data_IF_240321703720
#
_entry.id   IF_240321703720
#
_cell.length_a   1.000
_cell.length_b   1.000
_cell.length_c   1.000
_cell.angle_alpha   90.00
_cell.angle_beta   90.00
_cell.angle_gamma   90.00
#
_symmetry.space_group_name_H-M   'P 1'
#
loop_
_entity.id
_entity.type
_entity.pdbx_description
1 polymer ?
#
# COMPACT_ATOMS: atom_id res chain seq x y z
N UNK A 1 19.17 -17.18 -1.73
CA UNK A 1 19.00 -17.37 -2.81
C UNK A 1 17.84 -16.79 -3.72
N UNK A 2 18.15 -15.28 -4.15
CA UNK A 2 15.96 -14.97 -4.41
C UNK A 2 16.48 -14.95 -6.27
N UNK A 3 15.70 -16.24 -6.58
CA UNK A 3 15.54 -16.26 -7.86
C UNK A 3 14.65 -15.51 -8.01
N UNK A 4 14.60 -14.59 -9.46
CA UNK A 4 13.35 -13.54 -9.97
C UNK A 4 12.67 -15.30 -11.01
N UNK A 5 12.84 -16.44 -10.67
CA UNK A 5 12.15 -17.60 -11.47
C UNK A 5 11.15 -18.23 -10.65
N UNK A 6 9.61 -18.85 -11.05
CA UNK A 6 9.27 -18.71 -12.52
C UNK A 6 7.67 -19.14 -12.37
N UNK A 7 7.08 -18.55 -13.30
CA UNK A 7 5.71 -19.40 -13.64
C UNK A 7 5.95 -20.56 -14.56
N UNK A 8 6.13 -21.36 -14.05
CA UNK A 8 6.52 -22.70 -14.69
C UNK A 8 5.09 -23.17 -15.33
N UNK A 9 4.72 -23.26 -16.70
CA UNK A 9 3.55 -24.21 -17.16
C UNK A 9 4.72 -25.46 -17.51
N UNK A 10 4.22 -26.42 -16.46
CA UNK A 10 4.76 -27.82 -16.38
C UNK A 10 4.51 -28.79 -17.50
N UNK A 11 3.82 -28.50 -19.05
CA UNK A 11 2.91 -29.03 -19.91
C UNK A 11 3.84 -29.39 -20.92
N UNK A 12 4.75 -30.59 -21.40
CA UNK A 12 5.80 -30.94 -22.85
C UNK A 12 4.98 -30.32 -23.65
N UNK A 13 5.04 -28.86 -23.88
CA UNK A 13 4.70 -28.48 -25.34
C UNK A 13 5.89 -28.76 -26.35
N UNK A 14 5.25 -30.52 -27.02
CA UNK A 14 6.10 -31.51 -27.60
C UNK A 14 7.45 -31.82 -27.27
N UNK A 15 7.89 -33.25 -27.74
CA UNK A 15 9.00 -33.89 -26.95
C UNK A 15 9.98 -32.88 -27.32
N UNK A 16 11.16 -32.32 -26.14
CA UNK A 16 12.01 -31.92 -26.40
C UNK A 16 12.09 -29.96 -26.10
N UNK A 17 10.85 -29.30 -25.75
CA UNK A 17 11.29 -28.05 -25.37
C UNK A 17 10.01 -27.70 -23.68
N UNK A 18 10.52 -26.62 -23.22
CA UNK A 18 9.97 -26.40 -21.77
C UNK A 18 10.00 -24.95 -21.89
N UNK A 19 8.53 -24.69 -22.08
CA UNK A 19 8.05 -23.15 -22.22
C UNK A 19 8.32 -22.43 -20.71
N UNK A 20 8.59 -21.06 -20.06
CA UNK A 20 9.14 -21.13 -19.00
C UNK A 20 8.58 -19.68 -18.92
N UNK A 21 7.94 -19.06 -17.53
CA UNK A 21 7.03 -17.97 -17.85
C UNK A 21 8.17 -17.28 -16.02
N UNK A 22 8.77 -16.08 -16.82
CA UNK A 22 9.53 -15.22 -16.00
C UNK A 22 8.97 -13.63 -15.36
N UNK A 23 8.55 -13.45 -14.25
CA UNK A 23 8.12 -12.21 -13.83
C UNK A 23 9.46 -11.12 -13.96
N UNK A 24 9.28 -10.08 -15.40
CA UNK A 24 10.24 -9.21 -15.59
C UNK A 24 9.95 -7.70 -15.13
N UNK A 25 11.07 -7.30 -14.31
CA UNK A 25 10.84 -5.93 -14.20
C UNK A 25 11.28 -4.76 -15.26
N UNK A 26 10.07 -4.15 -16.09
CA UNK A 26 10.07 -3.18 -16.97
C UNK A 26 10.19 -2.16 -16.60
N UNK A 27 9.73 -0.98 -17.15
CA UNK A 27 10.46 0.07 -16.75
C UNK A 27 9.54 1.22 -15.55
N UNK A 28 10.55 1.91 -14.62
CA UNK A 28 9.90 2.27 -13.53
C UNK A 28 9.58 1.20 -12.32
N UNK A 29 8.36 0.88 -12.05
CA UNK A 29 7.78 -0.02 -10.73
C UNK A 29 6.95 -1.09 -11.47
N UNK A 30 6.68 -1.09 -12.75
CA UNK A 30 6.02 -2.56 -13.45
C UNK A 30 6.69 -3.23 -13.70
N UNK A 31 6.27 -5.07 -13.33
CA UNK A 31 6.74 -5.89 -13.47
C UNK A 31 5.71 -6.56 -15.19
N UNK A 32 6.55 -7.33 -15.75
CA UNK A 32 5.69 -7.75 -16.80
C UNK A 32 5.76 -9.14 -17.08
N UNK A 33 5.21 -10.16 -17.66
CA UNK A 33 4.89 -11.35 -17.66
C UNK A 33 5.72 -11.96 -19.12
N UNK A 34 7.08 -12.56 -19.03
CA UNK A 34 7.70 -12.70 -20.11
C UNK A 34 8.14 -14.54 -20.63
N UNK A 35 7.57 -15.05 -21.81
CA UNK A 35 7.60 -16.55 -21.99
C UNK A 35 9.06 -16.25 -22.53
N UNK A 36 9.92 -17.63 -22.05
CA UNK A 36 10.80 -17.69 -22.63
C UNK A 36 10.76 -19.53 -23.31
N UNK A 37 11.73 -19.70 -24.18
CA UNK A 37 11.17 -21.48 -24.56
C UNK A 37 12.74 -21.64 -24.82
N UNK A 38 12.91 -22.66 -23.85
CA UNK A 38 13.93 -23.68 -23.67
C UNK A 38 13.67 -24.88 -24.79
N UNK A 39 15.03 -24.84 -25.67
CA UNK A 39 14.48 -25.70 -26.55
C UNK A 39 15.96 -27.10 -26.52
N UNK A 40 15.91 -27.99 -25.92
CA UNK A 40 16.62 -29.27 -26.30
C UNK A 40 16.71 -29.46 -27.35
N UNK A 41 18.50 -30.34 -27.79
CA UNK A 41 18.48 -31.40 -29.15
C UNK A 41 16.67 -32.30 -29.26
N UNK A 42 17.07 -32.72 -30.49
CA UNK A 42 15.74 -33.33 -30.68
C UNK A 42 16.04 -34.34 -30.04
N UNK A 43 17.23 -35.16 -29.69
CA UNK A 43 16.89 -36.51 -28.43
C UNK A 43 16.95 -35.94 -27.31
N UNK A 44 17.13 -34.70 -26.74
CA UNK A 44 17.33 -34.50 -25.11
C UNK A 44 16.27 -34.35 -24.18
N UNK A 45 15.05 -35.56 -24.36
CA UNK A 45 14.17 -35.54 -23.72
C UNK A 45 14.61 -35.41 -21.96
N UNK A 46 15.50 -36.53 -21.61
CA UNK A 46 16.01 -36.16 -20.49
C UNK A 46 16.63 -34.70 -20.01
N UNK A 47 17.34 -34.04 -20.61
CA UNK A 47 17.90 -32.90 -20.13
C UNK A 47 16.26 -32.02 -19.97
N UNK A 48 15.26 -31.66 -20.94
CA UNK A 48 14.19 -31.28 -20.62
C UNK A 48 13.45 -31.58 -19.04
N UNK A 49 13.21 -32.90 -18.56
CA UNK A 49 13.01 -33.04 -17.67
C UNK A 49 13.59 -33.10 -16.38
N UNK A 50 14.74 -33.08 -16.45
CA UNK A 50 15.85 -32.83 -15.83
C UNK A 50 15.72 -31.53 -15.10
N UNK A 51 15.56 -30.47 -16.42
CA UNK A 51 15.13 -28.84 -16.19
C UNK A 51 14.34 -28.68 -15.23
N UNK A 52 13.17 -29.22 -15.55
CA UNK A 52 11.79 -29.77 -14.72
C UNK A 52 11.66 -29.88 -13.41
N UNK A 53 12.96 -30.76 -13.65
CA UNK A 53 12.94 -31.27 -12.15
C UNK A 53 13.45 -30.11 -11.24
N UNK A 54 14.32 -29.73 -11.45
CA UNK A 54 15.32 -28.79 -10.63
C UNK A 54 14.97 -27.00 -10.87
N UNK A 55 13.76 -27.31 -11.36
CA UNK A 55 12.80 -25.68 -11.79
C UNK A 55 12.02 -25.70 -10.81
N UNK A 56 11.38 -26.87 -10.59
CA UNK A 56 10.60 -27.62 -9.54
C UNK A 56 10.58 -27.29 -8.15
N UNK A 57 11.62 -28.17 -8.10
CA UNK A 57 12.70 -28.07 -6.69
C UNK A 57 13.05 -26.82 -6.07
N UNK A 58 13.24 -25.88 -6.87
CA UNK A 58 14.18 -24.46 -6.67
C UNK A 58 12.65 -23.53 -6.45
N UNK A 59 11.44 -23.48 -6.88
CA UNK A 59 10.02 -22.79 -6.79
C UNK A 59 9.66 -23.57 -5.79
N UNK A 60 10.02 -24.50 -5.02
CA UNK A 60 9.12 -25.48 -3.92
C UNK A 60 10.00 -24.88 -2.77
N UNK A 61 11.32 -23.91 -2.82
CA UNK A 61 11.96 -23.54 -1.63
C UNK A 61 11.71 -22.04 -1.49
N UNK A 62 11.13 -21.57 -2.50
CA UNK A 62 10.27 -19.98 -2.24
C UNK A 62 9.15 -20.00 -1.23
N UNK A 63 9.21 -18.90 -0.53
CA UNK A 63 8.64 -18.54 0.30
C UNK A 63 7.14 -17.58 -0.76
N UNK A 64 6.86 -18.49 -1.25
CA UNK A 64 4.66 -18.42 -2.11
C UNK A 64 3.77 -18.77 -1.93
N UNK A 65 2.90 -18.10 -2.04
CA UNK A 65 1.50 -18.29 -1.72
C UNK A 65 1.19 -19.15 -2.55
N UNK A 66 0.09 -20.70 -2.10
CA UNK A 66 -0.36 -21.61 -2.58
C UNK A 66 -1.46 -21.69 -2.72
N UNK A 67 -2.37 -21.17 -1.62
CA UNK A 67 -4.15 -21.35 -1.65
C UNK A 67 -4.15 -19.70 -1.42
N UNK A 68 -4.84 -19.07 -1.92
CA UNK A 68 -5.83 -17.39 -1.94
C UNK A 68 -7.09 -17.76 -2.03
N UNK A 69 -7.38 -16.65 -1.04
CA UNK A 69 -9.23 -16.36 -0.98
C UNK A 69 -9.38 -15.15 -1.36
N UNK A 70 -9.83 -15.00 -3.16
CA UNK A 70 -9.75 -13.93 -3.83
C UNK A 70 -11.32 -13.55 -3.55
N UNK A 71 -11.80 -11.75 -2.71
CA UNK A 71 -12.69 -11.32 -2.62
C UNK A 71 -12.56 -10.24 -4.07
N UNK A 72 -13.89 -10.08 -4.58
CA UNK A 72 -13.82 -9.35 -5.96
C UNK A 72 -15.19 -8.42 -5.56
N UNK A 73 -15.23 -7.28 -5.68
CA UNK A 73 -16.18 -6.18 -5.49
C UNK A 73 -16.70 -6.03 -6.89
N UNK A 74 -17.74 -6.67 -7.77
CA UNK A 74 -17.94 -6.30 -8.89
C UNK A 74 -18.40 -4.83 -9.83
N UNK A 75 -18.59 -4.16 -8.78
CA UNK A 75 -18.83 -2.53 -8.79
C UNK A 75 -17.52 -1.89 -9.48
N UNK A 76 -16.40 -2.56 -9.09
CA UNK A 76 -14.88 -1.68 -8.94
C UNK A 76 -14.95 -1.79 -10.70
N UNK A 77 -13.82 -0.41 -10.17
CA UNK A 77 -13.50 0.12 -11.20
C UNK A 77 -14.69 0.32 -13.21
N UNK A 78 -15.91 0.62 -12.75
CA UNK A 78 -16.72 0.68 -13.86
C UNK A 78 -17.72 -0.72 -14.01
N UNK A 79 -17.62 -1.19 -13.25
CA UNK A 79 -17.51 -2.89 -13.08
C UNK A 79 -16.72 -3.72 -14.14
N UNK A 80 -15.74 -3.74 -14.03
CA UNK A 80 -14.41 -4.17 -15.31
C UNK A 80 -13.74 -5.15 -14.04
N UNK A 81 -14.06 -5.21 -12.69
CA UNK A 81 -13.16 -5.71 -11.82
C UNK A 81 -13.04 -7.27 -11.99
N UNK A 82 -14.67 -7.90 -12.04
CA UNK A 82 -14.28 -9.21 -12.28
C UNK A 82 -13.88 -10.08 -13.73
N UNK A 83 -13.86 -8.98 -14.81
CA UNK A 83 -12.95 -8.92 -16.06
C UNK A 83 -11.42 -8.41 -16.38
N UNK A 84 -10.77 -7.97 -14.83
CA UNK A 84 -9.93 -7.59 -15.03
C UNK A 84 -9.16 -8.96 -13.97
N UNK A 85 -10.07 -9.40 -13.31
CA UNK A 85 -9.16 -10.53 -12.53
C UNK A 85 -9.26 -11.51 -13.40
N UNK A 86 -10.70 -12.28 -14.15
CA UNK A 86 -10.40 -13.56 -15.18
C UNK A 86 -9.66 -13.20 -16.26
N UNK A 87 -9.46 -12.23 -16.98
CA UNK A 87 -8.41 -11.86 -18.07
C UNK A 87 -6.80 -12.00 -17.74
N UNK A 88 -6.92 -11.22 -16.67
CA UNK A 88 -5.32 -10.63 -15.89
C UNK A 88 -4.75 -11.27 -14.79
N UNK A 89 -5.53 -11.82 -14.04
CA UNK A 89 -4.94 -11.94 -12.71
C UNK A 89 -4.94 -13.84 -12.53
N UNK A 90 -6.22 -14.04 -12.81
CA UNK A 90 -6.52 -15.49 -13.03
C UNK A 90 -5.44 -16.67 -13.70
N UNK A 91 -5.12 -15.95 -15.14
CA UNK A 91 -4.29 -16.79 -15.63
C UNK A 91 -2.81 -17.00 -14.93
N UNK A 92 -2.37 -15.80 -14.35
CA UNK A 92 -1.42 -15.30 -13.56
C UNK A 92 -0.80 -16.29 -12.54
N UNK A 93 -1.81 -16.38 -11.75
CA UNK A 93 -2.22 -17.46 -10.38
C UNK A 93 -2.34 -19.18 -10.78
N UNK A 94 -2.76 -19.31 -12.20
CA UNK A 94 -2.81 -20.30 -12.44
C UNK A 94 -2.03 -20.94 -13.10
N UNK A 95 -0.57 -19.95 -14.03
CA UNK A 95 0.39 -20.70 -14.55
C UNK A 95 1.91 -20.71 -12.93
N UNK A 96 1.06 -19.99 -11.96
CA UNK A 96 2.43 -20.14 -10.49
C UNK A 96 1.54 -21.44 -9.75
N UNK A 97 0.64 -22.17 -10.35
CA UNK A 97 -0.01 -23.10 -9.28
C UNK A 97 -0.36 -22.42 -7.99
N UNK A 98 -0.72 -21.44 -7.90
CA UNK A 98 -1.72 -21.07 -6.89
C UNK A 98 -3.41 -21.30 -6.99
N UNK A 99 -3.82 -21.84 -6.06
CA UNK A 99 -5.33 -22.39 -5.96
C UNK A 99 -5.82 -21.36 -5.44
N UNK A 100 -7.15 -20.74 -6.01
CA UNK A 100 -7.66 -20.05 -5.71
C UNK A 100 -9.17 -20.08 -5.42
N UNK A 101 -10.00 -19.52 -4.25
CA UNK A 101 -11.45 -19.65 -4.10
C UNK A 101 -11.92 -18.03 -4.29
N UNK A 102 -12.64 -18.12 -5.31
CA UNK A 102 -13.52 -16.91 -5.55
C UNK A 102 -14.26 -16.30 -5.14
N UNK A 103 -14.77 -15.09 -4.23
CA UNK A 103 -15.66 -14.67 -3.81
C UNK A 103 -16.36 -13.48 -4.50
N UNK A 104 -17.30 -12.82 -5.03
CA UNK A 104 -17.78 -12.17 -5.34
C UNK A 104 -18.61 -11.07 -4.45
N UNK A 105 -18.27 -10.01 -4.26
CA UNK A 105 -18.96 -9.18 -2.95
C UNK A 105 -20.89 -9.10 -3.32
N UNK A 106 -21.58 -9.09 -2.84
CA UNK A 106 -23.03 -8.86 -2.84
C UNK A 106 -23.33 -7.23 -2.02
N UNK A 107 -22.80 -6.99 -0.82
CA UNK A 107 -22.92 -5.43 -0.84
C UNK A 107 -21.63 -5.21 -0.03
N UNK A 108 -22.21 -3.89 0.55
CA UNK A 108 -20.83 -3.38 1.73
C UNK A 108 -20.95 -4.14 2.75
N UNK A 109 -19.56 -4.74 3.03
CA UNK A 109 -19.36 -5.37 4.72
C UNK A 109 -19.09 -7.05 3.98
N UNK A 110 -19.82 -7.48 2.84
CA UNK A 110 -19.92 -8.64 2.99
C UNK A 110 -18.77 -9.51 2.59
N UNK A 111 -16.96 -8.85 2.35
CA UNK A 111 -16.12 -9.62 2.34
C UNK A 111 -15.80 -9.85 4.24
N UNK A 112 -16.11 -8.66 4.69
CA UNK A 112 -15.68 -8.65 6.26
C UNK A 112 -16.43 -9.90 6.91
N UNK A 113 -17.57 -9.94 6.85
CA UNK A 113 -18.38 -10.69 7.42
C UNK A 113 -17.88 -12.21 7.10
N UNK A 114 -17.65 -12.60 5.67
CA UNK A 114 -17.34 -13.56 5.06
C UNK A 114 -15.93 -14.04 5.69
N UNK A 115 -14.63 -13.22 6.31
CA UNK A 115 -13.61 -13.57 6.56
C UNK A 115 -13.43 -13.89 8.08
N UNK A 116 -15.40 -13.33 8.82
CA UNK A 116 -15.21 -13.50 10.24
C UNK A 116 -15.94 -15.05 10.64
N UNK A 117 -16.72 -15.70 9.19
CA UNK A 117 -17.06 -17.08 9.26
C UNK A 117 -16.24 -17.89 8.62
N UNK A 118 -15.32 -18.04 7.92
CA UNK A 118 -14.68 -18.45 6.90
C UNK A 118 -13.37 -19.54 7.69
N UNK A 119 -12.92 -20.52 7.75
CA UNK A 119 -11.62 -21.12 8.62
C UNK A 119 -10.35 -20.46 7.61
N UNK A 120 -9.56 -19.30 8.14
CA UNK A 120 -8.51 -19.09 7.11
C UNK A 120 -7.10 -19.78 7.45
N UNK A 121 -7.10 -21.03 8.44
CA UNK A 121 -6.24 -21.84 8.62
C UNK A 121 -5.57 -22.66 7.35
N UNK A 122 -6.65 -22.69 6.37
CA UNK A 122 -6.35 -23.04 4.98
C UNK A 122 -5.17 -22.30 3.91
N UNK A 123 -5.58 -21.01 4.20
CA UNK A 123 -5.01 -19.70 3.66
C UNK A 123 -4.03 -19.42 3.34
N UNK A 124 -3.07 -19.31 2.44
CA UNK A 124 -1.74 -18.09 2.54
C UNK A 124 -1.55 -16.83 2.23
N UNK A 125 -3.18 -16.48 2.28
CA UNK A 125 -3.51 -14.92 2.11
C UNK A 125 -4.83 -14.90 1.30
N UNK A 126 -4.91 -13.54 1.69
CA UNK A 126 -6.50 -13.62 0.87
C UNK A 126 -5.82 -11.97 0.02
N UNK A 127 -6.87 -12.01 -1.14
CA UNK A 127 -6.66 -11.00 -1.88
C UNK A 127 -7.64 -10.40 -2.65
N UNK A 128 -7.55 -9.03 -2.55
CA UNK A 128 -8.97 -7.84 -3.15
C UNK A 128 -8.69 -7.14 -4.25
N UNK A 129 -10.01 -7.61 -4.82
CA UNK A 129 -9.75 -7.01 -6.36
C UNK A 129 -10.81 -5.51 -6.22
N UNK A 130 -10.15 -5.06 -6.08
CA UNK A 130 -11.09 -3.60 -6.21
C UNK A 130 -10.40 -2.15 -6.13
N UNK A 131 -11.14 -1.40 -5.61
CA UNK A 131 -10.87 0.27 -5.20
C UNK A 131 -10.25 0.03 -3.65
N UNK A 132 -9.80 0.82 -3.07
CA UNK A 132 -9.57 1.61 -1.45
C UNK A 132 -10.62 1.24 -0.49
N UNK A 133 -11.83 1.04 -0.89
CA UNK A 133 -13.26 0.89 -0.17
C UNK A 133 -13.21 -0.60 -0.17
N UNK A 134 -12.86 -2.21 -1.26
CA UNK A 134 -12.62 -2.90 -1.07
C UNK A 134 -11.47 -3.67 0.00
N UNK A 135 -10.40 -2.62 -0.23
CA UNK A 135 -9.45 -2.62 0.60
C UNK A 135 -9.30 -2.68 1.92
N UNK A 136 -10.04 -1.37 2.23
CA UNK A 136 -10.43 -1.39 3.83
C UNK A 136 -12.04 -3.00 4.23
N UNK A 137 -12.31 -3.13 3.53
CA UNK A 137 -13.38 -4.07 3.82
C UNK A 137 -12.63 -5.12 4.45
N UNK A 138 -11.46 -6.39 3.40
CA UNK A 138 -10.74 -6.89 3.60
C UNK A 138 -10.03 -6.68 4.80
N UNK A 139 -9.12 -5.54 5.32
CA UNK A 139 -8.36 -5.46 6.43
C UNK A 139 -9.06 -5.38 7.45
N UNK A 140 -10.23 -4.58 7.46
CA UNK A 140 -10.91 -4.43 8.75
C UNK A 140 -11.85 -6.47 9.00
N UNK A 141 -11.75 -7.16 7.61
CA UNK A 141 -11.93 -8.51 8.45
C UNK A 141 -11.17 -9.14 9.10
N UNK A 142 -9.76 -8.83 8.40
CA UNK A 142 -8.46 -9.60 8.95
C UNK A 142 -8.38 -9.57 9.84
N UNK A 143 -8.13 -7.61 10.62
CA UNK A 143 -7.92 -7.65 11.50
C UNK A 143 -8.68 -7.60 13.00
N UNK A 144 -9.99 -7.70 12.66
CA UNK A 144 -11.05 -8.14 13.86
C UNK A 144 -11.38 -9.63 13.72
N UNK A 145 -10.87 -10.48 12.78
CA UNK A 145 -10.84 -12.02 13.32
C UNK A 145 -9.47 -12.17 13.89
N UNK A 146 -8.37 -11.31 13.54
CA UNK A 146 -7.40 -11.81 14.73
C UNK A 146 -7.31 -11.37 16.27
N UNK A 147 -8.16 -10.08 16.11
CA UNK A 147 -8.83 -9.90 17.57
C UNK A 147 -9.35 -10.62 18.57
N UNK A 148 -10.83 -10.88 17.47
CA UNK A 148 -11.35 -11.90 18.14
C UNK A 148 -10.25 -13.72 18.38
N UNK A 149 -9.69 -14.01 17.66
CA UNK A 149 -9.10 -15.22 17.47
C UNK A 149 -7.99 -14.62 18.77
N UNK A 150 -7.39 -13.83 19.16
CA UNK A 150 -6.60 -13.41 20.09
C UNK A 150 -7.57 -13.29 21.91
N UNK A 151 -8.45 -13.06 21.47
CA UNK A 151 -9.66 -13.02 22.74
C UNK A 151 -9.47 -11.38 22.90
N UNK A 152 -8.81 -10.43 22.20
CA UNK A 152 -8.73 -9.19 22.50
C UNK A 152 -10.00 -8.47 22.65
N UNK A 153 -10.08 -7.68 23.60
CA UNK A 153 -11.83 -6.96 23.25
C UNK A 153 -11.34 -5.72 22.29
N UNK A 154 -11.68 -5.64 21.14
CA UNK A 154 -11.64 -4.56 20.20
C UNK A 154 -11.82 -3.00 20.64
N UNK A 155 -13.03 -3.19 21.58
CA UNK A 155 -13.70 -1.74 21.79
C UNK A 155 -12.72 -0.94 22.82
N UNK A 156 -11.55 -1.89 23.71
CA UNK A 156 -11.01 -1.04 24.75
C UNK A 156 -9.76 -0.55 24.00
N UNK A 157 -9.87 0.79 23.81
CA UNK A 157 -8.60 1.71 23.97
C UNK A 157 -7.55 1.92 24.04
N UNK A 158 -7.05 1.23 25.29
CA UNK A 158 -6.25 0.77 26.05
C UNK A 158 -5.25 -0.68 25.29
N UNK A 159 -6.60 -1.66 25.04
CA UNK A 159 -5.72 -2.82 24.18
C UNK A 159 -4.71 -2.64 23.21
N UNK A 160 -3.88 -3.49 23.47
CA UNK A 160 -2.58 -3.69 22.75
C UNK A 160 -3.23 -4.63 21.99
N UNK A 161 -3.19 -4.27 20.44
CA UNK A 161 -3.85 -5.03 18.92
C UNK A 161 -3.05 -6.02 18.64
N UNK A 162 -3.54 -7.30 18.48
CA UNK A 162 -2.88 -8.34 18.33
C UNK A 162 -2.50 -8.03 16.34
N UNK A 163 -1.57 -8.46 16.29
CA UNK A 163 -0.82 -8.22 15.15
C UNK A 163 -1.87 -9.37 13.75
N UNK A 164 -2.30 -8.98 12.55
CA UNK A 164 -2.56 -10.15 11.84
C UNK A 164 -1.25 -10.73 10.84
N UNK A 165 -1.58 -12.12 11.34
CA UNK A 165 -0.76 -13.13 10.48
C UNK A 165 -0.42 -13.28 9.06
N UNK A 166 -2.17 -13.14 8.66
CA UNK A 166 -3.13 -13.37 7.65
C UNK A 166 -2.35 -12.65 6.44
N UNK A 167 -1.96 -12.68 5.41
CA UNK A 167 -1.20 -11.39 4.50
C UNK A 167 -1.99 -11.29 3.09
N UNK A 168 -2.61 -9.80 3.39
CA UNK A 168 -3.38 -9.14 2.14
C UNK A 168 -2.66 -8.69 1.06
N UNK A 169 -2.98 -9.17 -0.41
CA UNK A 169 -2.75 -8.77 -1.18
C UNK A 169 -3.93 -8.01 -2.28
N UNK A 170 -3.47 -7.02 -2.69
CA UNK A 170 -4.16 -6.11 -3.41
C UNK A 170 -4.14 -6.30 -4.95
N UNK A 171 -5.11 -5.98 -5.84
CA UNK A 171 -5.14 -5.82 -7.54
C UNK A 171 -5.98 -4.85 -7.14
N UNK A 172 -5.59 -3.55 -7.75
CA UNK A 172 -6.08 -2.45 -8.29
C UNK A 172 -7.24 -2.54 -9.37
N UNK A 173 -8.49 -2.45 -8.91
CA UNK A 173 -9.49 -2.43 -9.96
C UNK A 173 -10.51 -0.97 -9.38
N UNK A 174 -9.69 -0.07 -9.14
CA UNK A 174 -10.69 1.47 -8.65
C UNK A 174 -10.91 2.15 -9.40
N UNK A 175 -10.47 3.50 -8.62
CA UNK A 175 -10.62 5.19 -9.48
C UNK A 175 -9.22 5.73 -9.29
N UNK A 176 -9.19 5.63 -7.82
CA UNK A 176 -8.22 6.22 -7.17
C UNK A 176 -6.58 5.11 -7.01
N UNK A 177 -7.20 3.76 -6.22
CA UNK A 177 -6.16 3.06 -6.26
C UNK A 177 -4.58 3.59 -5.43
N UNK A 178 -5.36 4.45 -4.04
CA UNK A 178 -4.19 5.33 -3.36
C UNK A 178 -3.13 4.29 -2.44
N UNK A 179 -3.83 2.82 -2.08
CA UNK A 179 -2.88 1.82 -1.15
C UNK A 179 -2.07 1.21 -2.12
N UNK A 180 -2.47 0.64 -2.98
CA UNK A 180 -1.70 -0.15 -4.30
C UNK A 180 -0.97 0.72 -4.78
N UNK A 181 -1.04 1.65 -5.30
CA UNK A 181 -0.12 3.29 -5.44
C UNK A 181 1.17 3.32 -4.39
N UNK A 182 0.92 3.74 -3.37
CA UNK A 182 1.89 4.26 -2.46
C UNK A 182 2.97 3.03 -2.31
N UNK A 183 2.16 1.81 -2.04
CA UNK A 183 2.94 0.69 -1.70
C UNK A 183 3.88 0.07 -3.01
N UNK A 184 3.28 -0.25 -4.00
CA UNK A 184 3.75 -0.76 -5.27
C UNK A 184 4.47 0.14 -6.12
N UNK A 185 3.78 1.31 -6.32
CA UNK A 185 4.15 2.74 -6.94
C UNK A 185 3.75 2.68 -8.64
N UNK A 186 2.66 2.01 -8.39
CA UNK A 186 1.70 2.13 -9.96
C UNK A 186 -0.05 1.39 -10.05
N UNK A 187 -0.64 1.22 -10.68
CA UNK A 187 -2.17 0.90 -10.08
C UNK A 187 -1.75 -0.38 -11.49
N UNK A 188 -0.99 -1.60 -11.75
CA UNK A 188 -1.27 -2.56 -12.65
C UNK A 188 -1.58 -3.55 -12.57
N UNK A 189 -2.48 -4.03 -12.57
CA UNK A 189 -2.85 -5.49 -12.28
C UNK A 189 -1.99 -6.93 -12.43
N UNK A 190 -1.32 -6.61 -13.43
CA UNK A 190 -0.71 -7.75 -13.83
C UNK A 190 0.79 -7.27 -12.44
N UNK A 191 0.91 -6.37 -12.69
CA UNK A 191 2.53 -6.17 -11.96
C UNK A 191 2.13 -6.79 -10.18
N UNK A 192 0.80 -6.44 -9.87
CA UNK A 192 0.21 -6.68 -8.31
C UNK A 192 -0.02 -7.89 -8.83
N UNK A 193 -0.36 -8.70 -9.54
CA UNK A 193 -0.32 -10.03 -9.16
C UNK A 193 1.03 -10.77 -9.35
N UNK A 194 1.75 -10.15 -10.11
CA UNK A 194 3.48 -11.19 -9.97
C UNK A 194 3.68 -10.53 -8.83
N UNK A 195 3.73 -9.71 -8.12
CA UNK A 195 4.37 -9.27 -6.73
C UNK A 195 3.78 -10.37 -5.80
N UNK A 196 2.52 -10.54 -5.82
CA UNK A 196 1.76 -11.46 -5.34
C UNK A 196 2.17 -12.79 -5.36
N UNK A 197 2.33 -13.06 -6.55
CA UNK A 197 2.81 -14.96 -6.93
C UNK A 197 4.38 -14.79 -6.52
N UNK A 198 5.11 -13.85 -6.38
CA UNK A 198 6.82 -13.59 -5.71
C UNK A 198 7.10 -13.85 -4.03
N UNK A 199 5.56 -13.32 -3.40
CA UNK A 199 5.54 -13.64 -2.09
C UNK A 199 6.44 -12.38 -1.15
N UNK A 200 6.30 -10.91 -2.55
CA UNK A 200 6.62 -9.71 -1.87
C UNK A 200 5.89 -9.19 -0.88
N UNK A 201 6.12 -8.47 -0.16
CA UNK A 201 5.95 -8.13 1.28
C UNK A 201 6.32 -6.49 1.96
N UNK A 202 4.91 -6.01 2.03
CA UNK A 202 5.31 -4.44 2.56
C UNK A 202 4.75 -4.62 4.28
N UNK A 203 5.09 -3.82 5.31
CA UNK A 203 4.19 -3.39 6.59
C UNK A 203 3.90 -2.10 6.19
N UNK A 204 2.69 -2.17 6.43
CA UNK A 204 1.94 -0.96 6.80
C UNK A 204 1.22 -0.63 8.11
N UNK A 205 1.22 0.83 8.94
CA UNK A 205 0.53 1.15 9.56
C UNK A 205 -0.86 1.08 9.12
N UNK A 206 -1.95 0.60 10.36
CA UNK A 206 -2.99 0.80 10.29
C UNK A 206 -3.92 1.74 11.83
N UNK A 207 -4.71 2.91 11.84
CA UNK A 207 -5.16 3.23 12.65
C UNK A 207 -6.64 2.67 13.23
N UNK A 208 -6.78 2.48 14.50
CA UNK A 208 -8.13 2.10 15.46
C UNK A 208 -8.54 3.65 15.24
N UNK A 209 -10.03 3.17 14.86
CA UNK A 209 -10.99 4.81 15.23
C UNK A 209 -12.23 4.39 16.33
N UNK A 210 -12.34 5.07 17.35
CA UNK A 210 -12.75 4.29 18.58
C UNK A 210 -13.58 6.07 18.71
N UNK A 211 -14.91 5.44 19.04
CA UNK A 211 -16.25 6.44 19.19
C UNK A 211 -16.79 6.28 20.63
N UNK A 212 -16.96 7.09 21.44
CA UNK A 212 -17.59 6.29 23.00
C UNK A 212 -16.96 5.60 23.64
N UNK A 213 -15.54 4.89 22.78
CA UNK A 213 -15.16 4.20 23.64
C UNK A 213 -15.15 2.26 22.85
N UNK A 214 -16.03 2.87 21.61
CA UNK A 214 -16.48 1.62 20.97
C UNK A 214 -15.65 1.94 19.77
N UNK A 215 -14.83 0.85 19.27
CA UNK A 215 -14.57 0.66 17.93
C UNK A 215 -15.32 0.98 16.58
N UNK A 216 -15.17 1.66 15.86
CA UNK A 216 -15.39 2.25 14.60
C UNK A 216 -15.13 1.15 13.78
N UNK A 217 -13.93 1.47 13.46
CA UNK A 217 -13.44 0.19 12.43
C UNK A 217 -12.18 0.81 12.56
N UNK A 218 -11.15 -0.05 11.60
CA UNK A 218 -10.00 -0.01 11.34
C UNK A 218 -9.52 1.12 10.30
N UNK A 219 -8.53 2.07 9.83
CA UNK A 219 -8.37 3.39 8.67
C UNK A 219 -7.25 2.71 8.56
N UNK A 220 -6.70 3.20 6.69
CA UNK A 220 -5.66 2.82 5.93
C UNK A 220 -5.29 4.16 5.32
N UNK A 221 -4.42 4.55 5.30
CA UNK A 221 -4.13 5.70 4.41
C UNK A 221 -4.45 6.96 4.73
N UNK A 222 -5.35 7.52 4.85
CA UNK A 222 -6.04 9.02 5.43
C UNK A 222 -7.16 8.95 5.74
N UNK A 223 -7.38 9.93 6.97
CA UNK A 223 -8.26 10.10 7.75
C UNK A 223 -9.00 11.44 7.73
N UNK A 224 -10.12 12.01 7.55
CA UNK A 224 -10.33 13.26 7.74
C UNK A 224 -11.76 13.64 7.89
N UNK A 225 -11.71 14.94 8.34
CA UNK A 225 -12.88 15.87 9.06
C UNK A 225 -13.30 16.96 8.74
N UNK A 226 -14.08 17.46 8.18
CA UNK A 226 -14.17 18.51 7.78
C UNK A 226 -14.04 18.74 5.68
N UNK A 227 -13.52 19.92 5.36
CA UNK A 227 -13.50 19.74 3.67
C UNK A 227 -13.25 18.10 2.99
N UNK A 228 -12.31 17.75 3.17
CA UNK A 228 -12.14 15.95 2.63
C UNK A 228 -13.00 15.21 2.96
N UNK A 229 -13.66 15.41 4.14
CA UNK A 229 -14.88 14.55 4.61
C UNK A 229 -16.08 15.21 4.13
N UNK A 230 -16.28 16.07 3.77
CA UNK A 230 -17.80 16.19 3.18
C UNK A 230 -17.59 16.30 1.48
N UNK A 231 -16.69 16.53 1.11
CA UNK A 231 -16.23 15.90 -0.43
C UNK A 231 -16.43 14.63 -0.67
N UNK A 232 -16.09 13.87 0.44
CA UNK A 232 -16.28 12.32 -0.24
C UNK A 232 -17.73 11.90 0.31
N UNK A 233 -18.30 12.67 1.13
CA UNK A 233 -19.77 12.31 1.51
C UNK A 233 -20.56 12.85 0.29
N UNK A 234 -20.15 14.22 -0.24
CA UNK A 234 -21.12 14.59 -1.14
C UNK A 234 -20.86 13.61 -2.57
N UNK A 235 -19.40 13.34 -3.00
CA UNK A 235 -19.24 12.28 -4.01
C UNK A 235 -19.86 10.78 -4.35
N UNK A 236 -20.28 10.60 -3.10
CA UNK A 236 -20.85 9.18 -3.06
C UNK A 236 -22.05 9.31 -3.89
N UNK A 237 -23.05 10.76 -3.42
CA UNK A 237 -24.00 10.59 -4.24
C UNK A 237 -23.96 10.51 -5.69
N UNK A 238 -22.69 11.10 -6.40
CA UNK A 238 -22.52 10.87 -7.49
C UNK A 238 -21.58 9.85 -8.57
N UNK A 239 -21.80 8.79 -7.53
CA UNK A 239 -20.63 7.33 -8.04
C UNK A 239 -21.35 7.38 -9.55
N UNK A 240 -22.31 7.45 -10.37
CA UNK A 240 -22.67 6.76 -11.56
C UNK A 240 -21.50 8.02 -12.53
N UNK A 241 -21.20 9.05 -12.20
CA UNK A 241 -20.13 9.77 -12.94
C UNK A 241 -18.61 9.29 -13.11
N UNK A 242 -18.12 8.71 -11.81
CA UNK A 242 -17.18 7.86 -12.04
C UNK A 242 -16.06 8.90 -11.90
N UNK A 243 -14.52 8.91 -12.09
CA UNK A 243 -14.22 9.85 -11.46
C UNK A 243 -14.02 11.05 -11.50
N UNK A 244 -14.86 12.04 -12.21
CA UNK A 244 -15.24 13.46 -12.54
C UNK A 244 -16.06 13.81 -11.01
N UNK A 245 -16.70 13.04 -10.93
CA UNK A 245 -17.73 13.26 -8.88
C UNK A 245 -16.61 13.80 -7.91
N UNK A 246 -15.05 13.86 -7.98
CA UNK A 246 -14.27 14.05 -7.03
C UNK A 246 -14.01 15.64 -7.39
N UNK A 247 -14.10 15.95 -8.35
CA UNK A 247 -14.01 17.38 -9.18
C UNK A 247 -15.22 17.98 -8.88
N UNK A 248 -16.04 17.68 -9.21
CA UNK A 248 -17.42 18.30 -8.65
C UNK A 248 -17.94 19.01 -7.45
N UNK A 249 -17.63 17.77 -6.91
CA UNK A 249 -18.25 17.42 -5.43
C UNK A 249 -16.71 18.51 -4.84
N UNK A 250 -15.72 18.58 -5.05
CA UNK A 250 -14.59 19.31 -4.67
C UNK A 250 -14.95 20.87 -4.78
N UNK A 251 -14.99 21.17 -6.19
CA UNK A 251 -15.55 22.65 -6.31
C UNK A 251 -16.98 23.10 -5.46
N UNK A 252 -18.46 22.05 -5.57
CA UNK A 252 -19.18 22.30 -4.60
C UNK A 252 -18.87 22.86 -2.70
N UNK A 253 -18.24 21.81 -2.52
CA UNK A 253 -17.56 21.56 -1.18
C UNK A 253 -16.81 23.34 -0.67
N UNK A 254 -16.01 23.31 -1.67
CA UNK A 254 -15.00 24.58 -1.81
C UNK A 254 -15.87 25.88 -1.33
N UNK A 255 -16.51 25.84 -2.96
CA UNK A 255 -17.20 26.77 -2.81
C UNK A 255 -18.39 27.26 -1.62
N UNK A 256 -18.73 26.04 -1.02
CA UNK A 256 -19.80 26.32 0.37
C UNK A 256 -18.57 27.05 1.66
N UNK A 257 -17.33 26.72 1.65
CA UNK A 257 -16.08 27.00 2.44
C UNK A 257 -16.51 27.12 3.78
N UNK A 258 -16.94 25.87 4.33
CA UNK A 258 -17.51 25.54 5.70
C UNK A 258 -16.51 25.72 6.76
N UNK A 259 -16.10 26.07 7.86
CA UNK A 259 -15.76 25.71 9.00
C UNK A 259 -16.42 25.03 10.13
N UNK A 260 -15.88 24.35 10.73
CA UNK A 260 -16.43 23.59 11.93
C UNK A 260 -15.21 24.31 13.24
N UNK A 261 -15.97 24.42 14.51
CA UNK A 261 -15.32 24.97 15.74
C UNK A 261 -15.33 23.39 16.33
N UNK A 262 -14.11 23.34 17.04
CA UNK A 262 -13.27 21.79 18.26
C UNK A 262 -12.52 22.02 18.71
N UNK A 263 -12.28 21.15 19.34
CA UNK A 263 -10.94 20.80 20.06
C UNK A 263 -10.08 19.72 19.51
N UNK A 264 -9.15 19.88 18.99
CA UNK A 264 -7.62 18.59 18.49
C UNK A 264 -7.19 18.50 19.88
N UNK A 265 -7.20 17.10 20.48
CA UNK A 265 -5.83 17.19 21.51
C UNK A 265 -4.92 15.94 20.37
N UNK A 266 -4.00 16.31 20.63
CA UNK A 266 -2.74 15.53 19.55
C UNK A 266 -1.61 14.83 20.80
N UNK A 267 -1.32 13.31 20.85
CA UNK A 267 -0.26 13.27 21.29
C UNK A 267 1.35 13.29 20.66
N UNK A 268 2.00 13.89 21.23
CA UNK A 268 2.94 14.61 20.29
C UNK A 268 4.64 13.62 21.29
N UNK A 269 5.54 12.87 20.10
CA UNK A 269 6.55 12.61 21.06
C UNK A 269 7.36 14.09 21.50
N UNK A 270 8.13 13.51 22.44
CA UNK A 270 8.93 14.63 22.93
C UNK A 270 9.94 14.81 22.49
N UNK A 271 11.02 15.81 22.01
CA UNK A 271 11.98 16.32 21.36
C UNK A 271 13.13 15.56 21.79
N UNK A 272 13.66 14.13 21.32
CA UNK A 272 14.70 13.24 21.52
C UNK A 272 14.83 11.97 21.73
N UNK A 273 14.24 11.37 20.59
CA UNK A 273 14.16 9.90 21.28
C UNK A 273 14.21 9.37 19.77
N UNK A 274 15.32 8.63 19.23
CA UNK A 274 15.87 8.04 18.40
C UNK A 274 14.91 7.26 17.21
N UNK A 275 13.67 7.65 17.06
CA UNK A 275 12.79 7.49 16.33
C UNK A 275 12.03 8.27 14.92
N UNK A 276 12.71 8.93 14.61
CA UNK A 276 12.91 9.78 13.62
C UNK A 276 11.89 11.37 14.43
N UNK A 277 12.55 12.74 14.09
CA UNK A 277 12.05 14.03 14.24
C UNK A 277 11.57 14.21 12.58
N UNK A 278 9.92 14.97 13.18
CA UNK A 278 9.50 15.07 11.48
C UNK A 278 10.54 16.06 11.11
N UNK A 279 10.83 15.98 9.49
CA UNK A 279 11.65 16.31 8.72
C UNK A 279 11.28 17.56 8.32
N UNK A 280 10.68 18.86 8.57
CA UNK A 280 10.35 19.62 7.88
C UNK A 280 11.21 20.09 6.47
N UNK A 281 11.98 19.85 5.96
CA UNK A 281 12.93 19.67 4.83
C UNK A 281 12.41 18.57 3.53
N UNK A 282 11.56 17.77 4.00
CA UNK A 282 10.96 16.84 3.41
C UNK A 282 11.98 16.19 2.42
N UNK A 283 12.95 15.72 2.87
CA UNK A 283 13.69 15.03 2.53
C UNK A 283 14.13 13.45 2.92
N UNK A 284 13.52 12.82 4.04
CA UNK A 284 12.49 11.97 4.14
C UNK A 284 11.90 11.19 3.70
N UNK A 285 11.58 11.04 2.92
CA UNK A 285 10.58 10.04 2.24
C UNK A 285 11.02 8.80 2.01
N UNK A 286 9.59 7.89 2.33
CA UNK A 286 9.47 6.47 1.95
C UNK A 286 8.93 6.39 0.37
N UNK A 287 10.58 5.57 -0.17
CA UNK A 287 10.48 5.38 -1.35
C UNK A 287 11.10 3.73 -0.91
N UNK A 288 11.46 3.10 -2.27
CA UNK A 288 11.17 1.90 -2.76
C UNK A 288 12.76 1.48 -1.72
N UNK A 289 12.30 0.33 -1.21
CA UNK A 289 13.81 -0.50 0.12
C UNK A 289 13.90 0.85 1.31
N UNK A 290 12.62 1.61 2.06
CA UNK A 290 13.15 2.47 3.01
C UNK A 290 13.61 1.39 4.19
N UNK A 291 14.91 2.09 4.94
CA UNK A 291 15.42 1.32 5.73
C UNK A 291 14.54 1.36 7.35
N UNK A 292 13.84 2.62 7.53
CA UNK A 292 12.31 2.60 8.25
C UNK A 292 11.42 1.57 7.99
N UNK A 293 10.57 1.95 7.43
CA UNK A 293 9.27 0.47 7.27
C UNK A 293 10.09 -0.67 6.99
N UNK A 294 11.49 -1.14 6.59
CA UNK A 294 12.24 -2.47 6.49
C UNK A 294 12.36 -2.97 7.75
N UNK A 295 12.63 -2.40 8.62
CA UNK A 295 13.12 -2.52 10.25
C UNK A 295 11.69 -2.90 11.26
N UNK A 296 10.95 -2.39 10.75
CA UNK A 296 9.58 -2.25 11.77
C UNK A 296 9.25 -3.36 12.48
N UNK A 297 10.04 -4.08 13.19
CA UNK A 297 10.29 -5.53 13.99
C UNK A 297 9.47 -5.25 15.61
N UNK A 298 9.29 -6.54 16.04
CA UNK A 298 8.87 -6.26 17.60
C UNK A 298 9.03 -5.21 18.17
N UNK A 299 10.29 -5.30 18.23
CA UNK A 299 11.02 -3.85 19.23
C UNK A 299 10.24 -3.03 19.02
N UNK A 300 10.19 -2.36 17.73
CA UNK A 300 9.66 -0.83 17.72
C UNK A 300 8.43 -0.79 18.41
N UNK A 301 7.29 -1.70 18.26
CA UNK A 301 6.19 -2.14 19.22
C UNK A 301 6.32 -1.81 20.70
N UNK A 302 7.64 -2.25 21.38
CA UNK A 302 7.71 -1.89 22.84
C UNK A 302 7.92 -0.88 23.05
N UNK A 303 9.17 -0.25 22.39
CA UNK A 303 9.57 0.94 22.46
C UNK A 303 8.52 1.95 22.20
N UNK A 304 7.60 1.79 21.11
CA UNK A 304 6.17 2.90 21.39
C UNK A 304 5.33 2.56 22.61
N UNK A 305 4.73 1.64 23.07
CA UNK A 305 4.07 1.27 24.23
C UNK A 305 4.66 1.97 25.33
N UNK A 306 5.90 1.85 25.53
CA UNK A 306 6.51 2.35 27.01
C UNK A 306 6.81 4.27 26.61
N UNK A 307 6.63 5.11 25.49
CA UNK A 307 6.57 6.11 25.14
C UNK A 307 5.20 6.60 25.51
N UNK A 308 4.62 5.67 25.13
CA UNK A 308 3.18 6.51 25.24
C UNK A 308 2.43 6.76 26.56
N UNK A 309 2.90 6.56 27.50
CA UNK A 309 2.95 7.00 28.92
C UNK A 309 3.60 8.21 29.58
N UNK A 310 4.43 8.97 28.35
CA UNK A 310 5.06 9.80 28.83
C UNK A 310 5.54 11.03 27.75
N UNK A 311 4.24 10.91 26.85
CA UNK A 311 3.86 11.89 26.04
C UNK A 311 3.59 12.98 26.65
N UNK A 312 3.61 14.30 25.88
CA UNK A 312 2.74 15.64 25.77
C UNK A 312 1.48 15.12 24.79
N UNK A 313 0.14 15.81 25.35
CA UNK A 313 -0.73 16.55 24.69
C UNK A 313 -0.70 17.49 24.34
N UNK A 314 -0.99 17.95 23.03
CA UNK A 314 -0.56 19.02 22.28
C UNK A 314 -2.33 19.33 22.18
N UNK A 315 -2.81 20.56 22.71
CA UNK A 315 -4.50 20.55 22.20
C UNK A 315 -4.45 22.09 21.17
N UNK A 316 -5.00 21.95 20.27
CA UNK A 316 -5.46 23.15 19.12
C UNK A 316 -6.93 22.92 19.22
N UNK A 317 -7.31 24.17 19.85
CA UNK A 317 -8.43 24.50 19.98
C UNK A 317 -8.82 25.81 18.62
N UNK A 318 -10.50 25.82 18.08
CA UNK A 318 -10.34 26.87 17.07
C UNK A 318 -11.23 25.91 16.22
N UNK A 319 -11.28 27.22 14.79
CA UNK A 319 -12.21 26.95 13.64
C UNK A 319 -11.29 25.84 12.71
N UNK A 320 -11.78 24.88 12.11
CA UNK A 320 -11.06 24.18 11.34
C UNK A 320 -11.91 23.82 9.56
N UNK A 321 -10.92 24.63 8.65
CA UNK A 321 -11.96 23.91 7.67
C UNK A 321 -11.15 22.35 7.05
N UNK A 322 -10.28 21.79 7.64
CA UNK A 322 -10.44 20.72 7.61
C UNK A 322 -8.98 19.69 8.82
N UNK A 323 -9.16 18.71 8.99
CA UNK A 323 -8.93 18.19 10.30
C UNK A 323 -8.18 16.80 9.76
N UNK A 324 -7.05 16.71 9.22
CA UNK A 324 -7.01 15.12 8.22
C UNK A 324 -5.24 14.35 9.28
N UNK A 325 -5.81 13.40 9.12
CA UNK A 325 -4.18 11.85 9.81
C UNK A 325 -4.12 11.34 8.55
N UNK A 326 -3.01 11.28 8.10
CA UNK A 326 -2.26 10.45 6.98
C UNK A 326 -1.78 9.46 7.72
N UNK A 327 -1.77 8.15 7.31
CA UNK A 327 -0.52 7.14 7.70
C UNK A 327 0.22 6.82 6.84
N UNK A 328 0.06 7.47 5.68
CA UNK A 328 1.01 7.22 4.36
C UNK A 328 0.88 8.31 3.50
N UNK A 329 2.03 7.84 2.78
CA UNK A 329 1.60 9.18 1.60
C UNK A 329 0.69 9.38 1.11
N UNK A 330 0.10 7.94 0.48
CA UNK A 330 -1.77 8.47 0.05
C UNK A 330 -1.58 9.11 -1.23
N UNK A 331 -0.56 8.54 -1.95
CA UNK A 331 -0.03 8.52 -3.54
C UNK A 331 -1.02 8.08 -4.39
N UNK A 332 -1.41 8.49 -5.33
CA UNK A 332 -2.34 8.12 -6.46
C UNK A 332 -2.21 8.89 -7.82
N UNK A 333 -2.85 8.86 -9.10
CA UNK A 333 -3.21 9.41 -10.37
C UNK A 333 -2.80 10.78 -10.08
N UNK A 334 -3.68 11.17 -9.02
CA UNK A 334 -4.41 12.27 -9.02
C UNK A 334 -3.53 13.38 -8.13
N UNK A 335 -2.91 12.88 -7.32
CA UNK A 335 -1.68 13.64 -6.21
C UNK A 335 -0.31 12.73 -6.29
N UNK A 336 0.19 12.57 -7.10
CA UNK A 336 1.92 12.14 -7.37
C UNK A 336 2.95 12.00 -6.24
N UNK A 337 2.84 13.16 -5.57
CA UNK A 337 3.15 13.16 -3.85
C UNK A 337 2.52 13.08 -2.87
N UNK A 338 1.33 12.69 -3.26
CA UNK A 338 0.08 12.31 -2.00
C UNK A 338 0.37 13.62 -1.12
N UNK A 339 -0.51 13.16 0.15
CA UNK A 339 -1.54 14.83 0.62
C UNK A 339 -0.36 14.95 2.22
N UNK A 340 0.74 13.54 2.23
CA UNK A 340 1.65 13.39 3.07
C UNK A 340 3.11 12.75 2.76
N UNK A 341 3.72 13.84 1.95
CA UNK A 341 4.71 13.17 1.13
C UNK A 341 5.92 12.61 2.11
N UNK A 342 6.02 12.98 3.07
CA UNK A 342 7.29 12.68 4.09
C UNK A 342 6.48 11.41 5.35
N UNK A 343 5.70 10.75 4.95
CA UNK A 343 4.69 9.61 5.42
C UNK A 343 5.33 8.42 4.89
N UNK A 344 5.92 7.49 6.10
CA UNK A 344 6.36 6.23 6.00
C UNK A 344 5.03 5.42 5.86
N UNK A 345 5.56 3.93 5.21
CA UNK A 345 4.41 3.03 5.51
C UNK A 345 3.80 2.65 6.90
N UNK A 346 5.38 2.26 7.68
CA UNK A 346 5.42 1.50 8.77
C UNK A 346 6.20 2.14 9.99
N UNK A 347 6.44 3.47 10.22
CA UNK A 347 7.13 4.07 11.40
C UNK A 347 6.37 3.57 12.40
N UNK A 348 4.90 3.41 12.53
CA UNK A 348 4.18 3.95 13.95
C UNK A 348 3.33 5.39 14.49
N UNK A 349 3.62 6.55 13.20
CA UNK A 349 3.55 7.62 13.13
C UNK A 349 2.70 7.80 12.09
N UNK A 350 1.33 8.81 12.59
CA UNK A 350 0.78 9.37 11.37
C UNK A 350 0.64 10.96 11.53
N UNK A 351 0.82 11.68 10.35
CA UNK A 351 0.90 13.07 9.84
C UNK A 351 -0.33 13.30 9.86
N UNK A 352 -0.98 14.54 11.25
CA UNK A 352 -2.30 15.07 11.33
C UNK A 352 -1.78 16.51 11.01
N UNK A 353 -2.88 16.57 9.37
CA UNK A 353 -3.00 18.11 8.92
C UNK A 353 -4.16 18.47 9.68
N UNK A 354 -3.58 19.86 10.23
CA UNK A 354 -4.54 21.24 10.90
C UNK A 354 -5.03 22.13 9.95
N UNK A 355 -5.93 22.48 8.81
CA UNK A 355 -6.15 23.55 8.61
C UNK A 355 -7.18 24.38 9.10
N UNK A 356 -6.81 25.48 9.67
CA UNK A 356 -7.58 26.53 10.20
C UNK A 356 -8.03 27.41 9.56
N UNK A 357 -9.37 27.61 9.46
CA UNK A 357 -10.32 28.88 9.29
C UNK A 357 -9.00 29.88 8.38
N UNK A 358 -9.25 29.98 7.13
CA UNK A 358 -9.01 30.58 6.07
C UNK A 358 -9.70 31.35 5.01
N UNK A 359 -8.97 31.83 4.36
CA UNK A 359 -9.56 32.64 3.22
C UNK A 359 -9.15 31.78 1.74
N UNK A 360 -10.27 31.44 1.30
CA UNK A 360 -11.24 30.82 -0.08
C UNK A 360 -9.57 30.90 -0.78
N UNK A 361 -8.63 31.91 -1.18
CA UNK A 361 -7.73 31.77 -1.71
C UNK A 361 -6.52 31.18 -0.97
N UNK A 362 -6.29 31.33 0.23
CA UNK A 362 -5.39 30.65 1.17
C UNK A 362 -5.54 28.98 0.74
N UNK A 363 -6.77 28.43 0.98
CA UNK A 363 -7.27 27.07 0.41
C UNK A 363 -6.73 26.65 -0.57
N UNK A 364 -7.50 27.34 -1.63
CA UNK A 364 -7.20 27.09 -2.99
C UNK A 364 -5.88 26.38 -3.24
N UNK A 365 -4.88 27.81 -2.48
CA UNK A 365 -3.02 27.20 -2.68
C UNK A 365 -3.03 25.95 -1.76
N UNK A 366 -3.48 25.55 -0.71
CA UNK A 366 -3.07 24.49 -0.19
C UNK A 366 -3.76 23.45 -1.00
N UNK A 367 -4.67 23.21 -1.78
CA UNK A 367 -5.34 22.36 -2.42
C UNK A 367 -4.66 22.23 -3.64
N UNK A 368 -4.07 23.12 -4.40
CA UNK A 368 -2.99 22.93 -5.59
C UNK A 368 -1.76 22.71 -5.02
N UNK A 369 -1.07 22.50 -3.47
CA UNK A 369 -0.18 22.35 -3.36
C UNK A 369 -0.44 20.30 -3.15
N UNK A 370 -1.50 20.19 -2.70
CA UNK A 370 -1.67 18.90 -2.66
C UNK A 370 -2.17 18.41 -3.79
N UNK A 371 -2.07 18.60 -5.44
CA UNK A 371 -2.61 18.77 -6.67
C UNK A 371 -1.66 17.98 -7.61
N UNK A 372 -1.76 17.37 -8.49
CA UNK A 372 -0.30 16.82 -9.13
C UNK A 372 0.32 18.16 -9.80
N UNK A 373 1.66 17.72 -10.06
CA UNK A 373 2.26 18.61 -10.38
C UNK A 373 2.76 18.05 -11.75
N UNK A 374 2.17 18.87 -12.78
CA UNK A 374 2.21 18.73 -14.29
C UNK A 374 3.89 18.36 -14.59
N UNK A 375 4.25 17.00 -14.86
CA UNK A 375 5.41 16.70 -15.31
C UNK A 375 5.72 17.06 -16.96
N UNK A 376 5.74 18.05 -17.31
CA UNK A 376 6.77 18.43 -18.59
C UNK A 376 7.89 18.41 -18.17
N UNK A 377 8.63 17.35 -19.32
CA UNK A 377 9.93 17.05 -19.75
C UNK A 377 11.03 16.58 -19.18
N UNK A 378 11.72 15.81 -19.46
CA UNK A 378 12.96 15.08 -19.15
C UNK A 378 13.79 15.97 -18.57
N UNK A 379 14.59 16.58 -17.91
CA UNK A 379 16.17 17.04 -17.97
C UNK A 379 15.75 17.53 -16.53
N UNK A 380 16.78 16.80 -15.89
CA UNK A 380 17.07 17.22 -13.99
C UNK A 380 18.25 17.95 -14.41
N UNK A 381 18.24 19.25 -14.53
CA UNK A 381 18.85 19.82 -13.66
C UNK A 381 18.60 20.82 -12.51
N UNK A 382 19.37 20.61 -11.45
CA UNK A 382 19.55 21.61 -10.27
C UNK A 382 18.40 20.94 -9.33
N UNK A 383 18.65 20.54 -8.46
CA UNK A 383 18.14 20.77 -6.57
C UNK A 383 17.52 22.35 -6.66
N UNK A 384 16.58 22.36 -7.47
CA UNK A 384 16.15 24.30 -6.63
C UNK A 384 14.78 23.66 -6.53
N UNK A 385 14.50 23.04 -5.41
CA UNK A 385 13.62 23.11 -4.08
C UNK A 385 12.97 24.40 -4.54
N UNK A 386 12.34 24.37 -5.28
CA UNK A 386 11.46 26.31 -5.09
C UNK A 386 10.19 25.20 -3.58
N UNK A 387 10.36 25.06 -2.98
CA UNK A 387 10.04 25.58 -1.54
C UNK A 387 10.22 27.01 -1.46
N UNK A 388 8.48 27.54 -2.05
CA UNK A 388 8.52 28.30 -2.04
C UNK A 388 9.24 28.78 -0.53
N UNK A 389 10.30 30.17 -0.41
CA UNK A 389 10.33 30.45 0.68
C UNK A 389 9.31 31.16 1.52
N UNK A 390 9.02 29.83 2.70
CA UNK A 390 9.09 30.31 3.98
C UNK A 390 9.73 30.53 4.54
N UNK A 391 10.38 31.61 5.41
CA UNK A 391 11.14 32.09 6.16
C UNK A 391 11.38 31.15 7.32
N UNK A 392 12.21 30.81 7.84
CA UNK A 392 12.46 30.54 9.15
C UNK A 392 12.25 31.77 9.95
N UNK A 393 11.52 31.60 10.76
CA UNK A 393 11.06 32.74 11.82
C UNK A 393 11.16 32.21 13.44
N UNK A 394 11.80 32.49 14.31
CA UNK A 394 12.17 32.46 15.17
C UNK A 394 10.55 33.28 15.87
N UNK A 395 9.86 33.10 17.18
CA UNK A 395 9.20 34.03 17.87
C UNK A 395 8.87 35.51 17.50
N UNK A 396 8.37 36.15 16.21
CA UNK A 396 7.40 36.81 15.96
C UNK A 396 6.46 37.20 14.40
N UNK A 397 5.35 37.35 14.83
CA UNK A 397 4.52 37.74 13.57
C UNK A 397 4.68 37.85 12.31
N UNK A 398 4.02 37.19 11.61
CA UNK A 398 2.76 37.16 10.20
C UNK A 398 3.66 36.66 8.81
N UNK A 399 2.14 35.76 8.36
CA UNK A 399 1.60 35.19 6.74
C UNK A 399 2.77 34.66 6.71
N UNK A 400 2.09 32.69 6.41
CA UNK A 400 0.79 32.11 6.43
C UNK A 400 1.05 30.98 7.84
N UNK A 401 -0.23 31.38 8.56
CA UNK A 401 -0.02 30.49 10.01
C UNK A 401 -1.02 28.96 10.21
N UNK A 402 -1.50 28.77 8.75
CA UNK A 402 -2.99 28.15 8.93
C UNK A 402 -3.45 26.84 8.94
N UNK A 403 -1.95 26.51 8.23
CA UNK A 403 -1.66 24.72 8.35
C UNK A 403 -0.63 24.17 8.93
N UNK A 404 -0.85 23.18 9.75
CA UNK A 404 0.27 22.39 11.57
C UNK A 404 0.31 20.98 11.13
N UNK A 405 1.29 20.26 10.13
CA UNK A 405 1.38 18.63 10.48
C UNK A 405 1.98 18.68 11.20
N UNK A 406 1.69 17.96 12.06
CA UNK A 406 1.79 16.99 13.37
C UNK A 406 2.77 15.25 13.47
N UNK A 407 3.57 14.83 13.49
CA UNK A 407 3.24 13.53 13.89
C UNK A 407 3.26 13.29 14.98
N UNK A 408 2.37 11.94 15.08
CA UNK A 408 1.81 11.47 16.09
C UNK A 408 1.92 9.82 16.29
N UNK A 409 2.74 9.48 17.12
CA UNK A 409 2.62 8.38 17.35
C UNK A 409 1.28 7.12 17.31
N UNK A 410 1.28 6.37 17.12
CA UNK A 410 0.10 5.38 17.45
C UNK A 410 0.83 3.96 17.53
N UNK A 411 0.30 2.73 18.29
CA UNK A 411 1.28 1.52 18.03
C UNK A 411 1.16 1.02 16.59
N UNK A 412 2.18 0.52 15.94
CA UNK A 412 1.85 -0.06 14.22
C UNK A 412 1.26 -1.21 14.31
N UNK A 413 0.24 -1.49 13.72
CA UNK A 413 -0.96 -2.51 13.35
C UNK A 413 -0.66 -3.62 12.62
N UNK A 414 0.82 -3.74 11.65
CA UNK A 414 0.64 -4.72 10.64
C UNK A 414 2.03 -4.87 10.75
N UNK A 415 2.35 -5.89 10.54
CA UNK A 415 3.67 -6.73 10.10
C UNK A 415 3.69 -7.25 8.55
N UNK A 416 2.40 -7.57 7.74
CA UNK A 416 2.32 -8.22 6.92
C UNK A 416 1.11 -7.39 5.73
N UNK A 417 1.56 -6.75 4.69
CA UNK A 417 0.31 -6.82 4.20
C UNK A 417 1.29 -6.97 2.17
N UNK A 418 1.00 -7.74 1.74
CA UNK A 418 1.47 -8.04 0.25
C UNK A 418 1.38 -7.12 -0.47
N UNK A 419 2.29 -5.67 -0.32
CA UNK A 419 2.40 -4.91 -1.24
C UNK A 419 3.98 -4.62 -1.81
N UNK A 420 4.67 -5.73 -2.20
CA UNK A 420 6.11 -5.67 -2.38
C UNK A 420 6.53 -4.12 -3.37
N UNK A 421 7.43 -3.82 -2.61
CA UNK A 421 8.02 -1.89 -2.91
C UNK A 421 9.25 -2.62 -4.64
N UNK A 422 9.43 -2.03 -5.32
CA UNK A 422 10.05 -1.99 -6.76
C UNK A 422 11.64 -2.15 -6.12
N UNK A 423 11.96 -2.00 -4.79
CA UNK A 423 13.59 -2.20 -4.77
C UNK A 423 14.10 -3.52 -4.57
N UNK A 424 13.05 -3.85 -3.89
CA UNK A 424 13.02 -5.39 -3.74
C UNK A 424 13.60 -5.98 -5.08
N UNK A 425 12.90 -5.76 -6.28
CA UNK A 425 12.84 -5.76 -8.17
C UNK A 425 14.65 -5.87 -8.17
N UNK A 426 14.97 -4.61 -7.58
CA UNK A 426 16.05 -4.04 -8.12
C UNK A 426 17.51 -4.76 -6.79
N UNK A 427 17.11 -4.58 -5.65
CA UNK A 427 18.29 -5.83 -4.72
C UNK A 427 18.27 -7.07 -5.33
N UNK A 428 16.94 -7.53 -5.11
CA UNK A 428 16.89 -9.04 -5.59
C UNK A 428 17.40 -9.06 -7.23
N UNK A 429 17.57 -8.18 -8.10
CA UNK A 429 18.12 -8.21 -9.38
C UNK A 429 20.16 -7.94 -9.09
N UNK A 430 20.51 -7.43 -8.21
CA UNK A 430 21.67 -7.33 -7.69
C UNK A 430 22.53 -8.09 -6.96
N UNK A 431 21.66 -8.52 -5.81
CA UNK A 431 21.82 -10.29 -5.18
C UNK A 431 22.18 -11.31 -6.77
N UNK A 432 21.33 -11.26 -7.71
CA UNK A 432 21.10 -12.49 -8.84
C UNK A 432 21.93 -12.59 -9.75
N UNK A 433 23.42 -11.65 -9.96
CA UNK A 433 24.14 -11.43 -11.10
C UNK A 433 25.01 -12.43 -10.84
N UNK A 434 25.09 -12.79 -9.69
CA UNK A 434 25.88 -13.80 -9.03
C UNK A 434 25.35 -14.87 -9.78
N UNK A 435 24.17 -15.61 -9.58
CA UNK A 435 23.40 -16.54 -10.26
C UNK A 435 23.41 -16.76 -11.87
N UNK A 436 23.23 -15.84 -12.29
CA UNK A 436 23.42 -15.73 -13.85
C UNK A 436 24.78 -15.82 -14.08
N UNK A 437 25.91 -16.24 -13.03
CA UNK A 437 27.18 -16.35 -13.69
C UNK A 437 27.12 -17.95 -13.26
N UNK A 438 26.53 -18.08 -12.56
CA UNK A 438 26.43 -20.24 -12.12
C UNK A 438 25.84 -20.75 -13.06
N UNK A 439 24.99 -20.19 -14.03
CA UNK A 439 24.29 -20.84 -15.34
C UNK A 439 24.96 -20.41 -16.30
N UNK A 440 25.56 -19.39 -16.23
CA UNK A 440 26.52 -19.17 -17.66
C UNK A 440 27.90 -20.11 -17.57
N UNK A 441 28.69 -20.60 -16.40
CA UNK A 441 29.43 -20.84 -15.95
C UNK A 441 29.85 -22.90 -16.84
N UNK A 442 28.47 -23.25 -16.88
CA UNK A 442 28.18 -24.45 -17.34
C UNK A 442 28.95 -24.37 -18.97
N UNK A 443 29.07 -23.35 -20.02
CA UNK A 443 29.88 -23.65 -21.10
C UNK A 443 31.38 -23.37 -21.11
N UNK A 444 31.83 -24.45 -20.76
CA UNK A 444 33.08 -24.54 -20.38
C UNK A 444 33.39 -26.06 -21.24
N UNK A 445 33.81 -26.16 -22.43
CA UNK A 445 34.63 -26.65 -23.33
C UNK A 445 35.07 -28.26 -22.78
N UNK A 446 34.53 -29.13 -23.67
CA UNK A 446 34.80 -30.35 -24.76
C UNK A 446 35.14 -30.37 -25.76
N UNK A 447 35.97 -30.80 -26.32
CA UNK A 447 36.62 -31.03 -27.71
C UNK A 447 35.55 -30.44 -28.88
#
# INVERSE_FOLDING_TARGET
MSVSCLVAESTPLQAGSLRLHVAKPAWRHSWTLQSLLLKGGPTDHNLVREWVTVLQRLIAQLDRPRRLIVFINPFGGRKKAPSIYLRKVAPIFKLAGISTEVIQTRYSGHAKEKLLEVDLNDFDGVVCVGGDGMVNEVINGVLVRAQVDAGIEADDVRSRLHPATMKVGVIPAGSTDALVFTTTGENSPVTSALLIVMGAEVSVDVASIHSQEKLVRYSLGFLSYGFFGDNIKSSERYRWMGPLRYNMSGWQTFLKHKSYEGEVKVLVKKNGSVLTPYDPTGKDRCRAGCNVCYKTNSKLQQEISEELENNDVVRVQGQFLSISCALMANRCARSSAGVAPTAHLGNGVMDVILVTQCSRLNFLKFLLYCAPRQRGDGRHPGDSVLAANLPQVPARHRKVRNAKSLQVPFCPLFPNLIAGVCAQGRQLYTRQRQVHQHLAVRRRTSF
#
